data_IF_683935798859
#
_entry.id   IF_683935798859
#
_cell.length_a   1.000
_cell.length_b   1.000
_cell.length_c   1.000
_cell.angle_alpha   90.00
_cell.angle_beta   90.00
_cell.angle_gamma   90.00
#
_symmetry.space_group_name_H-M   'P 1'
#
loop_
_entity.id
_entity.type
_entity.pdbx_description
1 polymer ?
#
# COMPACT_ATOMS: atom_id res chain seq x y z
N UNK A 1 -11.14 -31.54 -0.62
CA UNK A 1 -10.23 -32.01 -2.53
C UNK A 1 -9.15 -32.65 -1.38
N UNK A 2 -8.44 -34.01 -2.04
CA UNK A 2 -7.36 -34.27 -1.78
C UNK A 2 -7.18 -35.77 -2.63
N UNK A 3 -5.52 -35.07 -2.77
CA UNK A 3 -5.02 -36.51 -4.08
C UNK A 3 -5.67 -36.85 -4.87
N UNK A 4 -6.19 -35.57 -6.12
CA UNK A 4 -6.93 -35.38 -6.69
C UNK A 4 -8.42 -36.31 -6.81
N UNK A 5 -8.87 -35.96 -5.28
CA UNK A 5 -10.23 -37.10 -5.24
C UNK A 5 -10.85 -35.97 -4.64
N UNK A 6 -12.33 -36.30 -4.53
CA UNK A 6 -13.25 -35.16 -4.09
C UNK A 6 -13.82 -36.31 -3.17
N UNK A 7 -14.43 -35.79 -2.11
CA UNK A 7 -14.82 -36.77 -0.88
C UNK A 7 -16.12 -36.14 0.00
N UNK A 8 -17.34 -36.89 -0.26
CA UNK A 8 -18.12 -36.41 0.81
C UNK A 8 -18.82 -36.94 1.67
N UNK A 9 -18.49 -37.09 3.02
CA UNK A 9 -18.89 -37.84 3.71
C UNK A 9 -18.15 -39.67 3.39
N UNK A 10 -18.74 -40.52 3.31
CA UNK A 10 -18.47 -41.51 3.19
C UNK A 10 -18.08 -42.16 1.51
N UNK A 11 -18.35 -41.11 1.01
CA UNK A 11 -18.25 -41.20 -0.46
C UNK A 11 -17.09 -40.95 -1.14
N UNK A 12 -16.48 -41.24 -2.01
CA UNK A 12 -15.24 -40.87 -2.85
C UNK A 12 -14.95 -41.34 -4.21
N UNK A 13 -15.20 -40.12 -4.97
CA UNK A 13 -14.85 -40.23 -6.47
C UNK A 13 -13.38 -39.68 -7.19
N UNK A 14 -12.99 -40.14 -7.81
CA UNK A 14 -11.43 -39.05 -8.47
C UNK A 14 -12.00 -37.77 -9.13
N UNK A 15 -11.81 -36.64 -9.13
CA UNK A 15 -11.77 -35.55 -9.96
C UNK A 15 -12.26 -35.26 -10.96
N UNK A 16 -11.75 -36.08 -11.88
CA UNK A 16 -11.77 -36.78 -13.48
C UNK A 16 -13.31 -37.60 -13.32
N UNK A 17 -13.42 -38.42 -12.42
CA UNK A 17 -14.80 -39.05 -12.97
C UNK A 17 -15.99 -38.24 -12.16
N UNK A 18 -15.51 -37.43 -11.49
CA UNK A 18 -17.00 -36.82 -10.65
C UNK A 18 -17.03 -35.10 -11.99
N UNK A 19 -16.39 -35.06 -12.72
CA UNK A 19 -16.48 -34.06 -14.14
C UNK A 19 -17.08 -34.51 -15.24
N UNK A 20 -17.26 -36.24 -14.99
CA UNK A 20 -18.06 -36.85 -15.93
C UNK A 20 -16.95 -36.83 -17.52
N UNK A 21 -17.73 -36.68 -18.73
CA UNK A 21 -17.29 -36.19 -19.83
C UNK A 21 -18.21 -34.78 -20.48
N UNK A 22 -18.14 -33.98 -19.12
CA UNK A 22 -19.14 -32.58 -19.74
C UNK A 22 -17.82 -31.52 -18.65
N UNK A 23 -18.11 -30.55 -19.15
CA UNK A 23 -17.87 -28.94 -18.60
C UNK A 23 -18.82 -28.92 -17.12
N UNK A 24 -18.22 -28.65 -16.51
CA UNK A 24 -19.37 -28.22 -15.30
C UNK A 24 -18.83 -26.89 -14.84
N UNK A 25 -20.05 -26.54 -14.86
CA UNK A 25 -19.88 -25.03 -14.80
C UNK A 25 -20.85 -24.53 -13.31
N UNK A 26 -20.13 -24.08 -12.04
CA UNK A 26 -20.75 -23.59 -11.02
C UNK A 26 -20.78 -22.04 -10.62
N UNK A 27 -21.91 -21.42 -10.78
CA UNK A 27 -21.89 -20.44 -9.95
C UNK A 27 -22.49 -20.48 -8.73
N UNK A 28 -21.62 -19.65 -7.57
CA UNK A 28 -22.23 -19.27 -6.44
C UNK A 28 -21.89 -17.81 -6.45
N UNK A 29 -22.75 -17.12 -5.01
CA UNK A 29 -22.54 -15.80 -4.81
C UNK A 29 -22.44 -15.62 -3.51
N UNK A 30 -21.60 -14.93 -3.04
CA UNK A 30 -21.84 -14.44 -1.32
C UNK A 30 -22.55 -13.14 -1.23
N UNK A 31 -23.67 -13.22 -0.17
CA UNK A 31 -24.20 -12.29 0.87
C UNK A 31 -23.66 -12.29 2.11
N UNK A 32 -23.38 -10.32 2.18
CA UNK A 32 -22.55 -10.36 3.12
C UNK A 32 -23.43 -10.06 4.52
N UNK A 33 -24.84 -10.06 4.11
CA UNK A 33 -26.26 -10.19 5.01
C UNK A 33 -26.00 -8.31 5.89
N UNK A 34 -26.36 -8.65 6.87
CA UNK A 34 -26.28 -7.61 8.04
C UNK A 34 -25.20 -7.46 8.82
N UNK A 35 -23.45 -8.15 8.03
CA UNK A 35 -22.69 -7.56 8.88
C UNK A 35 -22.26 -6.50 8.70
N UNK A 36 -22.37 -5.89 7.90
CA UNK A 36 -22.10 -4.46 7.56
C UNK A 36 -22.45 -3.65 9.01
N UNK A 37 -23.96 -3.80 9.15
CA UNK A 37 -24.17 -3.33 10.69
C UNK A 37 -23.85 -3.54 11.97
N UNK A 38 -23.22 -5.07 11.90
CA UNK A 38 -22.92 -5.51 12.95
C UNK A 38 -21.28 -4.94 13.27
N UNK A 39 -20.20 -5.18 12.42
CA UNK A 39 -18.96 -5.20 11.84
C UNK A 39 -18.14 -4.05 11.45
N UNK A 40 -17.66 -3.18 11.31
CA UNK A 40 -16.63 -2.30 10.60
C UNK A 40 -15.46 -3.03 10.00
N UNK A 41 -15.71 -3.26 8.93
CA UNK A 41 -14.78 -4.26 8.69
C UNK A 41 -13.67 -3.52 7.51
N UNK A 42 -12.32 -3.30 7.78
CA UNK A 42 -11.33 -3.05 7.19
C UNK A 42 -9.82 -3.58 7.47
N UNK A 43 -8.95 -3.31 6.76
CA UNK A 43 -7.61 -3.60 6.90
C UNK A 43 -7.29 -2.01 7.40
N UNK A 44 -5.72 -2.71 7.91
CA UNK A 44 -5.22 -1.82 9.08
C UNK A 44 -4.04 -1.59 8.47
N UNK A 45 -2.44 -0.78 8.49
CA UNK A 45 -1.64 -0.68 8.75
C UNK A 45 -0.71 0.09 9.26
N UNK A 46 0.30 -0.10 9.99
CA UNK A 46 1.16 1.05 10.65
C UNK A 46 2.29 1.00 9.78
N UNK A 47 2.92 2.04 9.54
CA UNK A 47 3.69 2.53 8.43
C UNK A 47 5.25 3.32 9.19
N UNK A 48 6.54 3.25 8.80
CA UNK A 48 6.91 3.63 9.86
C UNK A 48 8.39 4.46 8.53
N UNK A 49 8.94 5.41 8.69
CA UNK A 49 9.66 6.18 7.79
C UNK A 49 10.78 6.76 8.25
N UNK A 50 12.03 6.45 7.75
CA UNK A 50 13.92 7.41 7.74
C UNK A 50 13.92 7.73 7.08
N UNK A 51 14.25 9.21 6.97
CA UNK A 51 14.84 10.12 6.03
C UNK A 51 15.88 10.57 6.35
N UNK A 52 16.82 10.73 5.65
CA UNK A 52 17.90 12.06 6.02
C UNK A 52 17.27 13.43 5.19
N UNK A 53 17.64 14.34 6.22
CA UNK A 53 17.72 15.71 5.31
C UNK A 53 18.94 16.62 5.33
N UNK A 54 19.30 16.89 4.10
CA UNK A 54 20.46 17.85 3.89
C UNK A 54 20.84 18.71 4.88
N UNK A 55 21.11 19.27 5.77
CA UNK A 55 20.99 20.79 6.29
C UNK A 55 21.78 21.99 5.71
N UNK A 56 22.05 21.56 4.58
CA UNK A 56 22.50 23.18 3.89
C UNK A 56 21.35 23.00 2.57
N UNK A 57 21.07 21.75 1.75
CA UNK A 57 20.26 21.58 0.29
C UNK A 57 18.96 21.69 0.97
N UNK A 58 18.83 21.55 2.32
CA UNK A 58 17.18 20.80 3.01
C UNK A 58 16.68 19.34 1.79
N UNK A 59 17.95 18.75 0.98
CA UNK A 59 17.35 17.54 -0.12
C UNK A 59 16.95 16.53 1.16
N UNK A 60 15.85 16.29 0.83
CA UNK A 60 15.55 14.71 1.59
C UNK A 60 14.96 13.26 0.94
N UNK A 61 15.73 12.49 1.35
CA UNK A 61 16.03 11.12 1.30
C UNK A 61 15.43 10.15 2.21
N UNK A 62 14.77 8.87 1.44
CA UNK A 62 14.06 8.29 2.03
C UNK A 62 15.56 6.78 2.23
N UNK A 63 15.32 6.69 4.14
CA UNK A 63 16.77 5.58 3.69
C UNK A 63 16.02 4.26 4.35
N UNK A 64 14.73 4.29 4.91
CA UNK A 64 14.26 2.87 4.88
C UNK A 64 12.78 3.03 5.16
N UNK A 65 11.75 1.78 4.61
CA UNK A 65 10.25 2.12 5.24
C UNK A 65 9.90 0.33 5.89
N UNK A 66 8.94 0.65 6.40
CA UNK A 66 8.55 -0.61 6.88
C UNK A 66 6.96 -0.53 6.55
N UNK A 67 6.30 -1.23 6.85
CA UNK A 67 4.56 -1.50 6.58
C UNK A 67 4.70 -2.83 7.40
N UNK A 68 3.72 -2.20 8.57
CA UNK A 68 3.03 -3.81 9.22
C UNK A 68 1.53 -3.93 9.26
N UNK A 69 1.20 -4.53 8.98
CA UNK A 69 -0.11 -4.79 7.60
C UNK A 69 -1.03 -5.86 8.68
N UNK A 70 -2.22 -5.97 8.69
CA UNK A 70 -3.30 -6.55 9.40
C UNK A 70 -4.31 -6.85 8.49
N UNK A 71 -4.33 -7.77 7.58
CA UNK A 71 -5.23 -7.95 6.21
C UNK A 71 -5.40 -9.24 6.78
N UNK A 72 -5.83 -10.05 7.50
CA UNK A 72 -6.50 -11.38 7.49
C UNK A 72 -5.80 -12.23 7.25
N UNK A 73 -6.25 -13.37 6.81
CA UNK A 73 -5.36 -14.57 6.48
C UNK A 73 -4.38 -14.17 4.69
N UNK A 74 -3.00 -14.16 4.97
CA UNK A 74 -2.77 -14.15 3.02
C UNK A 74 -2.03 -15.13 2.65
N UNK A 75 -2.99 -15.10 1.78
CA UNK A 75 -3.10 -16.81 0.58
C UNK A 75 -2.06 -16.16 -0.40
N UNK A 76 -1.28 -15.48 -0.82
CA UNK A 76 -0.17 -15.23 -1.46
C UNK A 76 0.90 -14.32 -1.13
N UNK A 77 1.63 -14.69 0.16
CA UNK A 77 2.84 -13.62 0.76
C UNK A 77 3.75 -13.08 0.01
N UNK A 78 4.15 -13.37 -1.65
CA UNK A 78 4.75 -12.90 -2.89
C UNK A 78 3.92 -11.55 -3.24
N UNK A 79 2.74 -11.92 -3.84
CA UNK A 79 2.27 -11.10 -4.32
C UNK A 79 1.67 -9.84 -3.55
N UNK A 80 1.31 -10.26 -2.04
CA UNK A 80 0.76 -9.14 -1.16
C UNK A 80 2.01 -8.19 -0.96
N UNK A 81 3.10 -8.79 -0.23
CA UNK A 81 4.31 -8.24 -0.14
C UNK A 81 4.37 -7.03 -1.31
N UNK A 82 4.36 -7.68 -2.60
CA UNK A 82 4.89 -6.67 -3.74
C UNK A 82 3.40 -5.34 -4.05
N UNK A 83 2.74 -6.01 -3.37
CA UNK A 83 1.00 -5.11 -3.54
C UNK A 83 1.49 -3.90 -2.42
N UNK A 84 2.06 -4.11 -1.58
CA UNK A 84 2.19 -3.48 -0.40
C UNK A 84 3.72 -2.34 -0.32
N UNK A 85 4.67 -3.08 -1.51
CA UNK A 85 5.57 -2.62 -1.85
C UNK A 85 5.72 -1.21 -2.77
N UNK A 86 4.49 -1.77 -3.90
CA UNK A 86 4.20 -0.51 -4.98
C UNK A 86 3.42 0.34 -4.49
N UNK A 87 2.64 0.63 -3.47
CA UNK A 87 2.03 0.89 -3.14
C UNK A 87 2.73 1.94 -1.97
N UNK A 88 3.78 1.61 -1.10
CA UNK A 88 4.46 2.64 -0.48
C UNK A 88 5.62 3.04 -1.38
N UNK A 89 5.67 3.17 -2.82
CA UNK A 89 6.80 3.69 -3.79
C UNK A 89 5.49 4.90 -4.14
N UNK A 90 4.09 4.41 -4.29
CA UNK A 90 3.67 5.33 -5.31
C UNK A 90 3.32 6.78 -3.95
N UNK A 91 3.15 6.03 -2.84
CA UNK A 91 3.23 7.02 -1.37
C UNK A 91 4.16 8.18 -1.23
N UNK A 92 5.58 7.70 -1.65
CA UNK A 92 6.88 8.62 -1.70
C UNK A 92 6.47 9.51 -2.73
N UNK A 93 6.16 9.20 -4.11
CA UNK A 93 6.16 10.24 -4.88
C UNK A 93 5.55 11.13 -4.43
N UNK A 94 3.46 10.61 -3.87
CA UNK A 94 2.66 11.41 -3.77
C UNK A 94 3.33 12.73 -2.57
N UNK A 95 4.46 12.18 -1.35
CA UNK A 95 4.68 12.71 -0.34
C UNK A 95 5.97 13.66 -1.13
N UNK A 96 6.88 13.43 -1.81
CA UNK A 96 7.56 14.30 -2.13
C UNK A 96 8.04 14.93 -3.49
N UNK A 97 7.76 14.26 -4.32
CA UNK A 97 7.88 14.48 -5.75
C UNK A 97 6.63 15.08 -6.75
N UNK A 98 5.27 14.04 -6.85
CA UNK A 98 4.40 14.51 -7.70
C UNK A 98 3.51 15.58 -7.21
N UNK A 99 3.49 16.78 -8.36
CA UNK A 99 2.83 17.81 -8.38
C UNK A 99 2.46 18.24 -9.86
N UNK A 100 1.50 18.54 -9.90
CA UNK A 100 0.45 17.99 -10.93
C UNK A 100 0.19 19.40 -11.08
N UNK A 101 1.25 20.48 -11.96
CA UNK A 101 0.93 21.51 -12.11
C UNK A 101 -0.41 22.27 -13.68
N UNK A 102 -0.78 23.15 -12.88
CA UNK A 102 -2.25 23.57 -13.72
C UNK A 102 -1.95 25.39 -14.22
N UNK A 103 -1.86 25.43 -15.22
CA UNK A 103 -1.91 26.81 -15.95
C UNK A 103 -3.62 27.09 -15.88
N UNK A 104 -3.42 27.96 -14.64
CA UNK A 104 -4.73 28.50 -14.81
C UNK A 104 -5.87 29.55 -15.50
N UNK A 105 -4.59 30.48 -16.18
CA UNK A 105 -5.09 31.05 -17.01
C UNK A 105 -5.51 30.25 -18.50
N UNK A 106 -5.24 29.24 -18.84
CA UNK A 106 -5.08 28.41 -20.21
C UNK A 106 -5.57 27.42 -19.81
N UNK A 107 -6.06 26.48 -18.86
CA UNK A 107 -6.83 25.46 -18.07
C UNK A 107 -5.91 24.06 -18.53
N UNK A 108 -5.01 24.04 -18.96
CA UNK A 108 -4.25 23.01 -19.22
C UNK A 108 -3.07 22.30 -17.92
N UNK A 109 -2.53 20.80 -17.95
CA UNK A 109 -1.58 20.68 -16.78
C UNK A 109 -0.20 21.09 -17.69
N UNK A 110 0.71 21.88 -16.85
CA UNK A 110 2.01 22.06 -17.89
C UNK A 110 3.14 21.27 -17.52
N UNK A 111 3.23 20.53 -16.54
CA UNK A 111 3.57 18.94 -16.57
C UNK A 111 3.15 17.47 -16.95
N UNK A 112 2.53 17.34 -17.78
CA UNK A 112 1.91 16.38 -18.35
C UNK A 112 2.44 14.82 -19.17
N UNK A 113 3.59 15.21 -18.71
CA UNK A 113 4.55 14.08 -19.41
C UNK A 113 5.57 13.59 -18.10
N UNK A 114 6.06 12.57 -18.46
CA UNK A 114 7.33 12.17 -17.45
C UNK A 114 8.63 12.88 -18.11
N UNK A 115 8.69 14.29 -18.42
CA UNK A 115 9.57 15.22 -18.24
C UNK A 115 9.65 16.46 -17.80
N UNK A 116 8.37 16.30 -17.27
CA UNK A 116 8.05 17.50 -16.20
C UNK A 116 7.33 16.96 -14.80
N UNK A 117 6.81 15.58 -15.06
CA UNK A 117 6.16 15.23 -13.93
C UNK A 117 6.81 14.13 -13.32
N UNK A 118 7.87 14.22 -11.98
CA UNK A 118 8.29 13.54 -11.16
C UNK A 118 7.49 12.29 -10.51
N UNK A 119 8.38 11.01 -11.29
CA UNK A 119 7.82 9.90 -10.40
C UNK A 119 9.12 9.64 -9.68
N UNK A 120 9.14 8.62 -7.89
CA UNK A 120 10.13 8.02 -7.13
C UNK A 120 10.80 6.75 -8.19
N UNK A 121 11.72 6.50 -8.38
CA UNK A 121 12.28 5.36 -9.02
C UNK A 121 13.13 4.80 -7.94
N UNK A 122 14.31 3.75 -8.13
CA UNK A 122 14.53 2.60 -7.65
C UNK A 122 15.83 3.69 -6.72
N UNK A 123 16.45 4.45 -6.97
CA UNK A 123 17.46 5.16 -6.55
C UNK A 123 16.75 6.38 -5.05
N UNK A 124 15.21 6.38 -5.33
CA UNK A 124 14.49 7.33 -4.18
C UNK A 124 14.30 6.32 -2.91
N UNK A 125 13.92 4.79 -2.81
CA UNK A 125 13.57 4.12 -2.25
C UNK A 125 14.32 2.92 -1.86
N UNK A 126 15.36 2.94 -1.64
CA UNK A 126 16.37 1.84 -1.25
C UNK A 126 16.16 0.39 -0.83
N UNK A 127 15.37 1.03 0.68
CA UNK A 127 14.98 -0.15 1.39
C UNK A 127 13.56 -0.28 1.79
N UNK A 128 13.02 -1.29 1.60
CA UNK A 128 11.60 -1.31 2.04
C UNK A 128 11.45 -2.81 2.66
N UNK A 129 10.22 -2.79 3.39
CA UNK A 129 9.83 -4.20 4.03
C UNK A 129 9.04 -4.29 4.51
N UNK A 130 8.00 -5.35 4.54
CA UNK A 130 6.60 -5.46 4.90
C UNK A 130 6.82 -7.05 6.26
N UNK A 131 5.68 -6.96 6.93
CA UNK A 131 5.50 -7.64 7.61
C UNK A 131 4.25 -7.66 8.08
N UNK A 132 3.59 -9.22 7.85
CA UNK A 132 2.29 -9.21 7.99
C UNK A 132 1.78 -9.65 9.13
N UNK A 133 1.03 -9.49 9.79
CA UNK A 133 0.39 -9.94 11.50
C UNK A 133 -0.33 -10.76 11.11
N UNK A 134 0.22 -12.20 11.87
CA UNK A 134 -0.71 -13.63 11.70
C UNK A 134 -2.27 -13.13 12.36
N UNK A 135 -3.06 -12.85 11.52
CA UNK A 135 -4.32 -12.06 11.56
C UNK A 135 -5.47 -13.48 11.14
N UNK A 136 -6.46 -13.86 11.70
CA UNK A 136 -7.55 -14.47 11.11
C UNK A 136 -9.04 -13.70 11.56
N UNK A 137 -9.13 -13.44 10.40
CA UNK A 137 -10.72 -12.83 10.09
C UNK A 137 -11.71 -13.50 9.59
N UNK A 138 -12.74 -14.01 10.54
CA UNK A 138 -13.90 -14.94 10.48
C UNK A 138 -15.41 -14.22 9.67
N UNK A 139 -15.20 -12.82 9.25
CA UNK A 139 -15.80 -11.90 9.34
C UNK A 139 -16.01 -11.88 7.74
N UNK A 140 -14.86 -11.08 7.43
CA UNK A 140 -14.91 -10.39 5.71
C UNK A 140 -15.01 -11.16 4.52
N UNK A 141 -14.57 -12.54 4.91
CA UNK A 141 -14.69 -13.85 3.75
C UNK A 141 -14.20 -14.80 4.17
N UNK A 142 -15.01 -16.24 3.49
CA UNK A 142 -14.77 -17.25 4.00
C UNK A 142 -13.51 -17.78 3.67
N UNK A 143 -12.59 -16.85 3.09
CA UNK A 143 -11.50 -17.38 2.80
C UNK A 143 -10.14 -16.63 4.39
N UNK A 144 -10.94 -15.89 5.02
CA UNK A 144 -10.45 -15.25 6.17
C UNK A 144 -9.30 -14.21 5.94
N UNK A 145 -9.56 -13.64 4.59
CA UNK A 145 -8.60 -12.53 4.12
C UNK A 145 -9.28 -11.52 3.66
N UNK A 146 -8.96 -10.60 3.95
CA UNK A 146 -9.15 -8.87 3.44
C UNK A 146 -8.69 -8.62 2.80
N UNK A 147 -8.78 -7.39 2.08
CA UNK A 147 -8.00 -6.79 1.04
C UNK A 147 -6.54 -5.92 1.22
N UNK A 148 -5.46 -6.04 0.43
CA UNK A 148 -4.50 -5.24 0.46
C UNK A 148 -4.14 -4.67 -0.75
N UNK A 149 -4.76 -4.40 -1.67
CA UNK A 149 -4.93 -3.21 -3.00
C UNK A 149 -4.40 -1.90 -2.53
N UNK A 150 -4.65 -1.32 -1.74
CA UNK A 150 -4.32 0.09 -1.09
C UNK A 150 -3.52 0.09 0.14
N UNK A 151 -3.91 -0.91 1.00
CA UNK A 151 -3.35 -1.01 2.44
C UNK A 151 -2.12 0.03 2.61
N UNK A 152 -1.18 -0.27 1.61
CA UNK A 152 0.31 -0.23 1.73
C UNK A 152 0.19 1.23 1.37
N UNK A 153 -1.02 2.01 0.83
CA UNK A 153 -0.37 3.77 0.94
C UNK A 153 -1.13 4.74 1.54
N UNK A 154 -2.30 4.54 2.11
CA UNK A 154 -3.00 5.25 3.30
C UNK A 154 -2.13 5.56 4.16
N UNK A 155 -0.71 5.31 4.79
CA UNK A 155 -0.46 6.01 6.24
C UNK A 155 1.33 6.67 5.34
N UNK A 156 2.13 6.49 4.32
CA UNK A 156 3.18 6.49 3.66
C UNK A 156 3.24 7.86 3.98
N UNK A 157 2.41 9.18 3.34
CA UNK A 157 2.70 10.44 2.99
C UNK A 157 2.65 11.10 4.37
N UNK A 158 1.61 10.52 5.63
CA UNK A 158 1.70 11.20 6.95
C UNK A 158 3.18 10.31 7.80
N UNK A 159 3.63 9.47 7.55
CA UNK A 159 4.69 8.75 8.19
C UNK A 159 5.86 9.52 7.49
N UNK A 160 6.17 9.83 6.35
CA UNK A 160 7.39 10.90 5.59
C UNK A 160 7.25 12.26 6.37
N UNK A 161 5.75 12.73 6.06
CA UNK A 161 5.89 14.10 6.97
C UNK A 161 6.32 14.36 8.42
N UNK A 162 6.41 13.37 9.37
CA UNK A 162 6.49 12.94 10.14
C UNK A 162 8.26 12.76 10.82
N UNK A 163 8.42 12.34 9.75
CA UNK A 163 9.81 11.65 9.46
C UNK A 163 10.58 12.73 9.76
N UNK A 164 10.15 13.47 8.18
CA UNK A 164 10.99 15.20 8.03
C UNK A 164 10.79 15.84 8.94
N UNK A 165 9.96 16.10 10.26
CA UNK A 165 9.27 17.14 10.73
C UNK A 165 10.26 16.64 12.07
N UNK A 166 10.64 14.99 12.47
CA UNK A 166 11.58 14.54 13.55
C UNK A 166 12.86 15.21 12.74
N UNK A 167 12.87 15.31 12.19
CA UNK A 167 14.54 15.19 11.40
C UNK A 167 15.01 17.29 11.70
N UNK A 168 13.93 17.42 11.40
CA UNK A 168 14.17 19.55 10.90
C UNK A 168 13.79 20.16 12.03
N UNK A 169 12.74 19.49 12.67
CA UNK A 169 11.57 20.48 13.14
C UNK A 169 10.51 21.41 12.71
N UNK A 170 10.47 20.98 11.17
CA UNK A 170 9.59 21.95 10.48
C UNK A 170 8.13 21.26 10.08
N UNK A 171 7.46 21.73 10.81
CA UNK A 171 6.02 21.19 10.16
C UNK A 171 5.59 21.56 8.61
N UNK A 172 6.00 21.00 7.64
CA UNK A 172 5.03 21.11 6.36
C UNK A 172 3.55 20.27 6.39
N UNK A 173 2.56 20.87 6.23
CA UNK A 173 1.04 19.92 5.95
C UNK A 173 0.60 20.01 4.18
N UNK A 174 1.45 20.77 3.51
CA UNK A 174 1.22 20.61 1.56
C UNK A 174 1.90 19.70 1.58
N UNK A 175 0.89 18.71 0.70
CA UNK A 175 1.83 17.70 -0.39
C UNK A 175 2.28 18.43 -1.85
N UNK A 176 3.53 17.68 -2.52
CA UNK A 176 4.51 17.33 -1.98
C UNK A 176 5.36 18.28 -0.86
N UNK A 177 6.00 17.77 -0.21
CA UNK A 177 7.24 18.37 0.38
C UNK A 177 8.36 18.42 -0.12
N UNK A 178 7.93 19.77 -1.21
CA UNK A 178 9.25 20.26 -1.89
C UNK A 178 9.93 21.64 -1.11
N UNK A 179 11.26 21.54 -1.30
CA UNK A 179 12.46 22.48 -0.84
C UNK A 179 11.84 23.93 -0.26
N UNK A 180 11.14 24.39 -0.88
CA UNK A 180 10.31 25.73 -1.07
C UNK A 180 10.16 25.64 0.07
N UNK A 181 9.32 24.62 0.58
CA UNK A 181 7.94 24.44 1.91
C UNK A 181 8.62 24.26 3.44
N UNK A 182 10.19 24.15 3.48
CA UNK A 182 11.08 23.89 4.58
C UNK A 182 12.07 24.84 4.55
N UNK A 183 13.21 24.97 3.30
CA UNK A 183 14.28 25.31 3.36
C UNK A 183 14.69 26.48 3.96
N UNK A 184 14.07 27.25 4.04
CA UNK A 184 13.79 28.80 4.79
C UNK A 184 13.99 28.37 6.35
N UNK A 185 13.75 27.42 6.96
CA UNK A 185 12.80 26.86 8.31
C UNK A 185 13.70 26.14 8.83
N UNK A 186 14.99 25.46 8.17
CA UNK A 186 15.67 24.56 8.96
C UNK A 186 16.57 25.30 9.70
N UNK A 187 17.29 24.12 10.71
CA UNK A 187 17.68 24.67 12.19
C UNK A 187 19.20 24.99 11.18
N UNK A 188 19.40 26.30 12.45
CA UNK A 188 21.10 26.97 11.78
C UNK A 188 22.33 25.66 12.15
N UNK A 189 22.93 25.52 11.42
CA UNK A 189 24.29 24.28 11.42
C UNK A 189 24.98 25.20 12.50
N UNK A 190 25.43 24.44 13.54
CA UNK A 190 26.25 24.50 14.68
C UNK A 190 27.43 24.31 14.36
#
# INVERSE_FOLDING_TARGET
FSDGRVRSGRRSATLASAAADSTIVVEDFIEYGDLDKQYQQSTFAGHFVEVAVDAYTGETRIRRMLAVCAAGRILNPKTARSQVIGAMTMGVGAALMEELAVDTRRGFFVNHDLAGYEVPVHADIPHQDVIFIDEVDDKSSPMKAKGVGELGICGVAAAIANAVYNATGVRVRDYPITLDKHIDRLPAIT
#
